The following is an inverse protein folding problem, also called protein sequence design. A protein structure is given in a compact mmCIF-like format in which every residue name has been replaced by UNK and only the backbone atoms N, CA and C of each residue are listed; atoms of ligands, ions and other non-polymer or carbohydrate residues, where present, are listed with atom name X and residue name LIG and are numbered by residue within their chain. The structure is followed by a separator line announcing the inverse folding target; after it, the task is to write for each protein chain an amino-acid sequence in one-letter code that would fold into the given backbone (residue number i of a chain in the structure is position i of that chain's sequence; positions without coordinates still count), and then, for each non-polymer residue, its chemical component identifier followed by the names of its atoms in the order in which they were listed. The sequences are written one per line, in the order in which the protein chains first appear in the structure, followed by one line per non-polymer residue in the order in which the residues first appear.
data_IF_646347838066
#
_entry.id   IF_646347838066
#
_cell.length_a   1.000
_cell.length_b   1.000
_cell.length_c   1.000
_cell.angle_alpha   90.00
_cell.angle_beta   90.00
_cell.angle_gamma   90.00
#
_symmetry.space_group_name_H-M   'P 1'
#
loop_
_entity.id
_entity.type
_entity.pdbx_description
1 polymer ?
#
# COMPACT_ATOMS: atom_id res chain seq x y z
N UNK A 1 -16.98 69.94 16.30
CA UNK A 1 -16.63 70.21 15.24
C UNK A 1 -17.06 68.44 14.03
N UNK A 2 -18.33 68.67 13.51
CA UNK A 2 -18.51 67.36 12.72
C UNK A 2 -18.16 67.62 11.71
N UNK A 3 -17.41 66.96 11.14
CA UNK A 3 -16.70 66.09 9.78
C UNK A 3 -18.04 65.84 8.78
N UNK A 4 -18.60 66.52 8.08
CA UNK A 4 -19.70 66.46 7.23
C UNK A 4 -19.08 65.12 6.01
N UNK A 5 -19.66 63.96 5.70
CA UNK A 5 -19.30 63.36 4.58
C UNK A 5 -18.42 64.05 2.94
N UNK A 6 -17.22 63.72 3.07
CA UNK A 6 -16.23 64.11 1.82
C UNK A 6 -16.82 63.49 0.11
N UNK A 7 -17.44 63.74 -0.34
CA UNK A 7 -17.68 63.44 -1.98
C UNK A 7 -16.22 63.54 -2.92
N UNK A 8 -16.00 62.58 -3.11
CA UNK A 8 -14.82 62.20 -4.36
C UNK A 8 -15.55 62.39 -5.32
N UNK A 9 -15.71 63.23 -6.28
CA UNK A 9 -15.83 63.14 -7.62
C UNK A 9 -14.41 62.85 -8.42
N UNK A 10 -14.71 61.68 -9.03
CA UNK A 10 -14.71 60.86 -9.56
C UNK A 10 -14.21 61.06 -11.24
N UNK A 11 -14.86 62.31 -11.68
CA UNK A 11 -14.81 62.40 -13.19
C UNK A 11 -13.65 63.66 -13.11
N UNK A 12 -12.79 63.94 -12.62
CA UNK A 12 -11.77 64.30 -12.80
C UNK A 12 -10.40 64.42 -13.16
N UNK A 13 -10.45 63.03 -13.30
CA UNK A 13 -9.07 62.53 -13.84
C UNK A 13 -9.24 61.37 -15.14
N UNK A 14 -9.57 62.28 -15.90
CA UNK A 14 -9.86 61.31 -17.15
C UNK A 14 -8.40 60.90 -18.09
N UNK A 15 -7.41 60.83 -17.03
CA UNK A 15 -6.35 60.03 -17.84
C UNK A 15 -6.47 58.78 -18.25
N UNK A 16 -6.29 58.57 -19.18
CA UNK A 16 -6.67 56.52 -19.84
C UNK A 16 -5.87 56.08 -18.83
N UNK A 17 -6.63 55.35 -18.14
CA UNK A 17 -5.72 54.12 -17.24
C UNK A 17 -5.21 53.16 -18.28
N UNK A 18 -3.95 52.43 -18.15
CA UNK A 18 -3.26 51.90 -19.08
C UNK A 18 -3.74 50.58 -18.61
N UNK A 19 -4.06 50.28 -20.29
CA UNK A 19 -5.33 48.72 -20.49
C UNK A 19 -4.22 47.91 -20.17
N UNK A 20 -4.87 46.72 -19.28
CA UNK A 20 -4.02 45.39 -18.88
C UNK A 20 -3.45 44.69 -20.20
N UNK A 21 -4.49 45.24 -20.88
CA UNK A 21 -3.90 44.19 -22.52
C UNK A 21 -2.62 44.92 -22.78
N UNK A 22 -2.13 46.02 -22.58
CA UNK A 22 -0.78 46.53 -23.06
C UNK A 22 0.32 46.25 -22.48
N UNK A 23 -0.15 45.38 -21.02
CA UNK A 23 1.16 45.01 -20.45
C UNK A 23 2.34 44.13 -21.38
N UNK A 24 3.25 44.28 -21.36
CA UNK A 24 4.44 43.68 -22.11
C UNK A 24 4.36 42.18 -21.52
N UNK A 25 4.57 40.84 -22.98
CA UNK A 25 4.49 39.53 -21.98
C UNK A 25 5.59 39.69 -20.77
N UNK A 26 5.43 38.92 -19.35
CA UNK A 26 6.54 39.09 -18.85
C UNK A 26 7.54 37.70 -19.40
N UNK A 27 8.88 38.14 -19.44
CA UNK A 27 9.66 36.87 -19.66
C UNK A 27 9.70 35.86 -19.40
N UNK A 28 9.60 34.57 -19.83
CA UNK A 28 9.60 33.54 -19.03
C UNK A 28 11.44 33.09 -18.91
N UNK A 29 11.70 33.67 -17.80
CA UNK A 29 12.78 33.29 -17.30
C UNK A 29 12.65 31.77 -16.48
N UNK A 30 13.18 30.88 -17.72
CA UNK A 30 12.83 29.80 -17.39
C UNK A 30 13.42 29.64 -16.16
N UNK A 31 12.68 28.86 -14.70
CA UNK A 31 12.91 28.67 -13.92
C UNK A 31 12.93 27.14 -14.50
N UNK A 32 14.17 26.24 -15.11
CA UNK A 32 14.84 25.24 -15.27
C UNK A 32 13.41 24.38 -14.18
N UNK A 33 12.61 23.82 -14.91
CA UNK A 33 11.82 22.87 -13.62
C UNK A 33 12.87 21.84 -13.19
N UNK A 34 13.23 21.45 -11.93
CA UNK A 34 14.05 20.95 -11.39
C UNK A 34 14.33 19.80 -11.92
N UNK A 35 14.88 19.36 -13.02
CA UNK A 35 14.91 17.97 -13.88
C UNK A 35 15.25 16.81 -12.79
N UNK A 36 14.20 16.08 -12.24
CA UNK A 36 14.24 14.84 -11.95
C UNK A 36 15.35 14.28 -12.01
N UNK A 37 15.77 14.31 -12.95
CA UNK A 37 17.27 13.25 -13.37
C UNK A 37 17.45 12.46 -11.92
N UNK A 38 17.73 12.89 -11.17
CA UNK A 38 17.91 12.16 -9.43
C UNK A 38 17.09 11.36 -9.41
N UNK A 39 15.58 11.60 -9.64
CA UNK A 39 14.50 10.78 -9.30
C UNK A 39 14.61 9.57 -10.72
N UNK A 40 15.25 10.14 -11.68
CA UNK A 40 14.61 9.26 -12.58
C UNK A 40 15.58 7.94 -12.67
N UNK A 41 17.10 8.13 -12.39
CA UNK A 41 18.10 7.79 -12.45
C UNK A 41 17.91 6.33 -10.94
N UNK A 42 16.66 7.10 -9.79
CA UNK A 42 16.81 6.34 -8.56
C UNK A 42 15.19 5.42 -9.13
N UNK A 43 14.80 5.56 -9.97
CA UNK A 43 13.95 4.65 -10.80
C UNK A 43 13.85 4.06 -11.51
N UNK A 44 14.94 4.24 -12.46
CA UNK A 44 15.72 3.27 -13.19
C UNK A 44 16.63 1.91 -12.51
N UNK A 45 17.24 2.55 -11.32
CA UNK A 45 18.08 1.77 -10.65
C UNK A 45 17.03 0.89 -10.16
N UNK A 46 16.16 1.42 -9.36
CA UNK A 46 15.07 0.66 -9.07
C UNK A 46 14.09 -0.32 -9.28
N UNK A 47 13.93 -0.13 -11.28
CA UNK A 47 13.08 -0.73 -12.05
C UNK A 47 14.37 -2.08 -12.64
N UNK A 48 15.50 -2.37 -11.85
CA UNK A 48 16.59 -3.98 -12.53
C UNK A 48 15.60 -4.55 -11.53
N UNK A 49 15.23 -5.69 -12.23
CA UNK A 49 14.81 -7.05 -11.45
C UNK A 49 16.13 -7.41 -10.40
N UNK A 50 15.91 -8.07 -8.91
CA UNK A 50 16.77 -7.92 -8.11
C UNK A 50 17.42 -9.41 -8.54
N UNK A 51 18.69 -9.56 -8.75
CA UNK A 51 19.65 -10.33 -9.15
C UNK A 51 19.17 -11.94 -8.08
N UNK A 52 19.08 -12.98 -8.83
CA UNK A 52 18.78 -14.27 -7.93
C UNK A 52 19.89 -14.61 -7.07
N UNK A 53 21.34 -13.95 -7.32
CA UNK A 53 22.53 -13.85 -6.87
C UNK A 53 22.33 -13.24 -5.22
N UNK A 54 22.30 -11.97 -5.73
CA UNK A 54 22.20 -11.30 -4.28
C UNK A 54 20.77 -11.72 -3.51
N UNK A 55 19.65 -12.13 -3.89
CA UNK A 55 18.53 -12.82 -3.80
C UNK A 55 19.03 -14.42 -2.53
N UNK A 56 19.96 -14.88 -3.31
CA UNK A 56 20.34 -16.18 -2.65
C UNK A 56 21.50 -15.89 -1.46
N UNK A 57 22.67 -14.67 -1.66
CA UNK A 57 23.21 -14.39 -0.98
C UNK A 57 22.57 -13.56 0.52
N UNK A 58 21.43 -12.97 0.35
CA UNK A 58 21.02 -12.35 1.86
C UNK A 58 19.98 -13.80 2.22
N UNK A 59 19.79 -14.81 1.50
CA UNK A 59 19.41 -16.09 2.01
C UNK A 59 20.16 -16.45 2.47
N UNK A 60 21.54 -17.03 2.62
CA UNK A 60 23.00 -17.67 2.91
C UNK A 60 23.12 -17.01 4.38
N UNK A 61 23.43 -15.70 3.94
CA UNK A 61 23.67 -15.08 5.34
C UNK A 61 22.91 -14.64 6.23
N UNK A 62 21.04 -14.40 5.66
CA UNK A 62 19.97 -14.82 7.35
C UNK A 62 20.37 -16.13 7.56
N UNK A 63 20.34 -17.60 7.10
CA UNK A 63 20.19 -18.41 7.68
C UNK A 63 21.55 -18.60 8.53
N UNK A 64 22.92 -18.11 7.70
CA UNK A 64 24.02 -18.54 8.55
C UNK A 64 24.11 -17.98 9.66
N UNK A 65 23.89 -16.14 10.01
CA UNK A 65 23.48 -15.72 11.05
C UNK A 65 22.57 -16.37 11.70
N UNK A 66 21.13 -16.57 11.24
CA UNK A 66 20.23 -17.17 12.43
C UNK A 66 20.74 -18.79 12.92
N UNK A 67 21.73 -19.10 12.11
CA UNK A 67 22.28 -20.28 12.66
C UNK A 67 22.92 -20.14 13.98
N UNK A 68 24.56 -19.33 13.44
CA UNK A 68 25.09 -18.88 14.62
C UNK A 68 24.32 -18.54 15.80
N UNK A 69 23.03 -17.78 15.54
CA UNK A 69 22.85 -17.52 16.91
C UNK A 69 22.21 -17.78 17.85
N UNK A 70 21.08 -19.45 17.07
CA UNK A 70 20.77 -20.24 17.48
C UNK A 70 21.64 -21.46 18.45
N UNK A 71 23.06 -21.52 17.94
CA UNK A 71 23.69 -22.04 18.50
C UNK A 71 24.46 -21.41 19.69
N UNK A 72 24.32 -20.09 19.80
CA UNK A 72 25.02 -19.49 20.61
C UNK A 72 23.89 -19.23 21.54
N UNK A 73 22.90 -19.12 21.13
CA UNK A 73 21.52 -18.99 22.84
C UNK A 73 21.65 -20.27 23.42
N UNK A 74 21.31 -21.69 22.53
CA UNK A 74 22.02 -22.81 23.08
C UNK A 74 22.73 -22.92 23.83
N UNK A 75 24.14 -22.84 23.66
CA UNK A 75 25.38 -23.17 24.11
C UNK A 75 25.15 -22.09 25.50
N UNK A 76 24.66 -21.25 25.40
CA UNK A 76 24.59 -19.96 26.94
C UNK A 76 23.96 -20.63 27.58
N UNK A 77 22.71 -21.24 27.30
CA UNK A 77 21.59 -21.51 28.04
C UNK A 77 22.13 -22.88 28.97
N UNK A 78 22.59 -24.11 27.88
CA UNK A 78 23.31 -24.59 28.87
C UNK A 78 24.55 -24.59 29.57
N UNK A 79 25.33 -23.38 29.23
CA UNK A 79 26.64 -23.38 30.21
C UNK A 79 25.73 -22.87 31.27
N UNK A 80 24.84 -21.86 31.25
CA UNK A 80 23.96 -21.55 32.30
C UNK A 80 23.28 -22.27 33.36
N UNK A 81 22.71 -23.15 32.61
CA UNK A 81 22.00 -24.77 33.45
C UNK A 81 23.31 -25.26 34.12
N UNK A 82 24.06 -25.75 33.60
CA UNK A 82 25.38 -26.46 34.20
C UNK A 82 26.09 -25.71 35.41
N UNK A 83 26.54 -24.26 35.48
CA UNK A 83 26.71 -22.83 36.21
C UNK A 83 25.93 -23.08 37.41
N UNK A 84 24.84 -22.78 36.65
CA UNK A 84 23.25 -21.76 37.70
C UNK A 84 22.06 -22.20 37.31
N UNK A 85 21.57 -23.20 37.80
CA UNK A 85 20.58 -24.16 37.11
C UNK A 85 19.39 -22.97 37.53
N UNK A 86 19.13 -22.41 38.53
CA UNK A 86 18.10 -21.44 38.58
C UNK A 86 17.51 -20.35 37.35
N UNK A 87 18.93 -19.69 37.11
CA UNK A 87 19.27 -18.63 36.37
C UNK A 87 19.32 -19.43 34.67
N UNK A 88 19.89 -20.95 34.50
CA UNK A 88 19.21 -21.16 33.46
C UNK A 88 18.01 -21.68 33.37
N UNK A 89 16.98 -22.03 33.85
CA UNK A 89 15.84 -22.15 33.84
C UNK A 89 15.09 -21.10 33.51
N UNK A 90 15.48 -19.85 34.17
CA UNK A 90 14.83 -18.31 34.19
C UNK A 90 14.68 -18.36 32.54
N UNK A 91 16.29 -18.07 32.10
CA UNK A 91 16.40 -17.72 30.59
C UNK A 91 16.03 -18.50 29.78
N UNK A 92 15.75 -19.96 30.20
CA UNK A 92 15.13 -20.96 28.76
C UNK A 92 13.46 -20.29 29.25
N UNK A 93 12.93 -20.29 30.01
CA UNK A 93 11.47 -19.56 29.85
C UNK A 93 11.53 -18.57 29.46
N UNK A 94 12.03 -17.28 29.35
CA UNK A 94 12.37 -16.14 28.85
C UNK A 94 12.71 -16.35 27.46
N UNK A 95 13.39 -16.60 26.72
CA UNK A 95 13.58 -17.25 25.24
C UNK A 95 12.62 -17.85 24.60
N UNK A 96 12.47 -18.84 25.43
CA UNK A 96 10.91 -20.14 24.85
C UNK A 96 9.57 -18.87 24.93
N UNK A 97 9.55 -18.13 25.80
CA UNK A 97 8.03 -17.17 25.98
C UNK A 97 8.53 -15.91 24.60
N UNK A 98 9.50 -15.31 24.30
CA UNK A 98 9.51 -14.63 23.19
C UNK A 98 9.21 -15.33 21.60
N UNK A 99 10.09 -16.55 21.99
CA UNK A 99 9.79 -17.24 20.36
C UNK A 99 8.43 -17.89 20.15
N UNK A 100 7.70 -17.91 20.94
CA UNK A 100 6.44 -18.39 21.55
C UNK A 100 5.24 -17.00 20.76
N UNK A 101 5.53 -15.81 21.27
CA UNK A 101 5.31 -14.52 21.03
C UNK A 101 5.49 -14.40 19.31
N UNK A 102 6.46 -14.35 19.05
CA UNK A 102 7.07 -14.15 17.37
C UNK A 102 6.53 -14.80 16.59
N UNK A 103 5.94 -16.08 17.21
CA UNK A 103 5.36 -17.52 16.19
C UNK A 103 4.09 -16.99 16.36
N UNK A 104 3.43 -16.74 17.59
CA UNK A 104 1.91 -15.85 17.28
C UNK A 104 2.03 -14.79 16.67
N UNK A 105 2.90 -14.21 16.72
CA UNK A 105 3.06 -12.63 15.77
C UNK A 105 2.91 -12.97 14.28
N UNK A 106 3.98 -13.71 13.85
CA UNK A 106 4.10 -14.44 12.29
C UNK A 106 2.48 -15.28 11.80
N UNK A 107 1.79 -16.48 12.93
CA UNK A 107 0.50 -16.38 12.53
C UNK A 107 -0.41 -15.10 12.57
N UNK A 108 -0.25 -14.46 13.20
CA UNK A 108 -1.13 -13.54 13.13
C UNK A 108 -1.16 -12.91 11.54
N UNK A 109 0.24 -12.35 11.37
CA UNK A 109 0.64 -11.71 10.24
C UNK A 109 -0.06 -12.90 8.93
N UNK A 110 0.35 -14.18 9.61
CA UNK A 110 -0.20 -14.78 8.06
C UNK A 110 -1.59 -14.86 8.34
N UNK A 111 -2.42 -14.69 8.55
CA UNK A 111 -4.15 -14.70 8.81
C UNK A 111 -4.25 -13.06 8.05
N UNK A 112 -3.43 -11.80 8.93
CA UNK A 112 -3.48 -11.38 7.87
C UNK A 112 -3.45 -10.85 6.28
N UNK A 113 -1.97 -11.77 6.06
CA UNK A 113 -1.78 -12.09 4.33
C UNK A 113 -2.74 -12.46 3.78
N UNK A 114 -3.42 -13.45 4.59
CA UNK A 114 -4.34 -14.43 3.59
C UNK A 114 -5.77 -13.65 3.50
N UNK A 115 -5.33 -12.14 4.17
CA UNK A 115 -6.77 -11.19 3.42
C UNK A 115 -6.43 -10.47 2.15
N UNK A 116 -5.09 -9.98 1.87
CA UNK A 116 -4.74 -9.53 0.58
C UNK A 116 -4.63 -11.11 -0.38
N UNK A 117 -3.85 -12.60 0.10
CA UNK A 117 -3.93 -13.08 -1.06
C UNK A 117 -5.34 -13.40 -1.61
N UNK A 118 -6.00 -13.41 -1.01
CA UNK A 118 -7.76 -13.90 -1.40
C UNK A 118 -7.78 -12.55 -2.65
N UNK A 119 -7.58 -11.24 -2.36
CA UNK A 119 -7.76 -10.71 -2.95
C UNK A 119 -7.01 -10.11 -4.69
N UNK A 120 -5.29 -10.83 -4.54
CA UNK A 120 -4.68 -11.61 -5.55
C UNK A 120 -5.29 -12.20 -6.53
N UNK A 121 -5.88 -13.67 -5.72
CA UNK A 121 -6.97 -14.39 -6.64
C UNK A 121 -7.85 -14.00 -7.08
N UNK A 122 -8.76 -12.89 -6.27
CA UNK A 122 -10.50 -12.43 -7.48
C UNK A 122 -8.89 -11.50 -8.63
N UNK A 123 -8.41 -10.97 -8.37
CA UNK A 123 -7.89 -10.19 -9.90
C UNK A 123 -7.43 -11.08 -10.79
N UNK A 124 -6.69 -12.30 -10.95
CA UNK A 124 -6.56 -13.23 -11.73
C UNK A 124 -7.87 -13.83 -11.58
N UNK A 125 -8.47 -14.35 -11.29
CA UNK A 125 -9.86 -15.15 -11.80
C UNK A 125 -10.78 -13.96 -12.23
N UNK A 126 -10.71 -13.05 -12.30
CA UNK A 126 -11.47 -12.07 -12.89
C UNK A 126 -10.70 -11.21 -14.61
N UNK A 127 -9.74 -11.43 -14.56
CA UNK A 127 -8.63 -11.59 -15.62
C UNK A 127 -9.16 -13.17 -16.49
N UNK A 128 -8.86 -13.99 -15.71
CA UNK A 128 -8.99 -15.22 -16.59
C UNK A 128 -10.77 -15.36 -16.91
N UNK A 129 -11.49 -14.76 -16.43
CA UNK A 129 -13.12 -15.20 -17.13
C UNK A 129 -13.43 -14.05 -17.61
N UNK A 130 -12.73 -13.05 -17.45
CA UNK A 130 -13.11 -12.14 -19.20
C UNK A 130 -11.90 -12.57 -20.17
N UNK A 131 -11.08 -13.24 -20.46
CA UNK A 131 -9.97 -13.89 -21.43
C UNK A 131 -10.83 -14.98 -22.30
N UNK A 132 -11.87 -15.61 -20.91
CA UNK A 132 -12.20 -16.75 -22.04
C UNK A 132 -14.09 -16.62 -22.16
N UNK A 133 -14.78 -15.30 -21.88
CA UNK A 133 -16.03 -15.03 -21.79
C UNK A 133 -16.84 -15.75 -20.98
N UNK A 134 -16.29 -16.58 -19.71
CA UNK A 134 -16.91 -17.46 -19.01
C UNK A 134 -17.77 -16.78 -18.03
N UNK A 135 -19.43 -16.69 -17.86
CA UNK A 135 -20.16 -16.46 -17.33
C UNK A 135 -20.10 -16.75 -16.11
N UNK A 136 -20.00 -18.01 -16.16
CA UNK A 136 -20.26 -18.96 -14.77
C UNK A 136 -18.58 -18.86 -13.97
N UNK A 137 -17.81 -18.74 -14.67
CA UNK A 137 -16.57 -18.01 -13.66
C UNK A 137 -16.77 -16.34 -13.26
N UNK A 138 -17.13 -15.44 -14.12
CA UNK A 138 -17.41 -14.80 -13.84
C UNK A 138 -18.26 -14.48 -12.64
N UNK A 139 -19.59 -15.10 -12.49
CA UNK A 139 -20.79 -14.99 -11.58
C UNK A 139 -19.64 -15.52 -9.97
N UNK A 140 -19.02 -16.68 -10.00
CA UNK A 140 -17.95 -16.97 -8.96
C UNK A 140 -17.21 -16.22 -8.47
N UNK A 141 -16.55 -15.46 -9.07
CA UNK A 141 -15.87 -14.25 -8.69
C UNK A 141 -16.60 -13.25 -7.80
N UNK A 142 -17.63 -12.61 -8.77
CA UNK A 142 -18.77 -11.60 -7.97
C UNK A 142 -19.16 -12.57 -6.86
N UNK A 143 -19.30 -13.33 -6.61
CA UNK A 143 -20.02 -14.01 -5.23
C UNK A 143 -19.04 -14.50 -4.31
N UNK A 144 -17.99 -14.62 -4.78
CA UNK A 144 -16.50 -14.23 -3.70
C UNK A 144 -16.54 -13.06 -3.15
N UNK A 145 -16.07 -11.57 -4.01
CA UNK A 145 -15.82 -10.64 -3.91
C UNK A 145 -17.61 -9.88 -2.93
N UNK A 146 -18.79 -10.76 -2.99
CA UNK A 146 -19.52 -10.24 -2.00
C UNK A 146 -19.22 -10.96 -0.45
N UNK A 147 -18.87 -12.35 -0.97
CA UNK A 147 -18.37 -12.54 0.22
C UNK A 147 -17.67 -11.70 1.38
N UNK A 148 -16.43 -11.36 0.89
CA UNK A 148 -15.48 -10.57 1.22
C UNK A 148 -15.85 -9.88 2.22
N UNK A 149 -16.61 -8.61 1.26
CA UNK A 149 -17.17 -7.38 1.71
C UNK A 149 -19.23 -7.24 2.56
N UNK A 150 -19.13 -8.67 3.03
CA UNK A 150 -20.23 -9.04 3.37
C UNK A 150 -20.43 -8.30 5.12
N UNK A 151 -18.81 -8.23 5.93
CA UNK A 151 -18.82 -7.76 7.04
C UNK A 151 -18.60 -5.96 7.32
N UNK A 152 -19.04 -5.36 6.17
CA UNK A 152 -18.71 -4.15 6.21
C UNK A 152 -20.26 -3.43 5.73
N UNK A 153 -20.52 -3.09 6.79
CA UNK A 153 -22.24 -2.21 6.28
C UNK A 153 -22.11 -0.87 5.61
N UNK A 154 -21.27 -0.26 5.24
CA UNK A 154 -21.16 0.99 3.94
C UNK A 154 -21.13 0.07 2.75
N UNK A 155 -20.84 -1.12 2.25
CA UNK A 155 -20.69 -1.79 1.09
C UNK A 155 -22.23 -2.32 1.01
N UNK A 156 -23.03 -2.39 1.77
CA UNK A 156 -24.57 -3.06 1.66
C UNK A 156 -25.10 -2.73 0.84
N UNK A 157 -25.65 -1.78 0.48
CA UNK A 157 -26.43 -1.22 -0.38
C UNK A 157 -25.93 -0.97 -2.35
N UNK A 158 -24.52 -1.56 -2.30
CA UNK A 158 -24.36 -1.49 -3.48
C UNK A 158 -24.43 -3.19 -3.83
N UNK A 159 -23.87 -4.00 -2.65
CA UNK A 159 -24.56 -5.15 -2.90
C UNK A 159 -25.61 -5.71 -3.30
N UNK A 160 -26.51 -5.35 -2.55
CA UNK A 160 -28.02 -5.47 -2.73
C UNK A 160 -28.55 -5.12 -4.07
N UNK A 161 -28.41 -3.66 -4.20
CA UNK A 161 -28.22 -3.87 -5.79
C UNK A 161 -27.18 -4.54 -7.11
N UNK A 162 -26.52 -4.75 -6.94
CA UNK A 162 -25.52 -6.04 -7.82
C UNK A 162 -26.03 -6.95 -7.77
N UNK A 163 -26.63 -7.71 -6.27
CA UNK A 163 -27.55 -9.04 -6.37
C UNK A 163 -29.04 -8.75 -7.58
N UNK A 164 -29.43 -7.67 -7.31
CA UNK A 164 -30.38 -7.39 -8.04
C UNK A 164 -29.76 -7.32 -9.53
N UNK A 165 -29.09 -6.70 -9.63
CA UNK A 165 -28.15 -6.63 -11.88
C UNK A 165 -28.09 -7.44 -12.14
N UNK A 166 -27.56 -8.54 -11.18
CA UNK A 166 -26.22 -9.62 -11.89
C UNK A 166 -26.96 -10.66 -12.62
N UNK A 167 -28.38 -10.60 -12.46
CA UNK A 167 -28.99 -11.99 -13.21
C UNK A 167 -29.52 -11.88 -14.82
N UNK A 168 -29.30 -9.88 -14.75
CA UNK A 168 -29.90 -9.80 -15.85
C UNK A 168 -28.54 -9.71 -16.96
N UNK A 169 -27.12 -9.76 -16.60
CA UNK A 169 -26.29 -9.92 -17.40
C UNK A 169 -26.00 -11.21 -17.93
N UNK A 170 -26.06 -10.84 -19.38
CA UNK A 170 -25.37 -12.14 -19.87
C UNK A 170 -24.34 -12.26 -20.45
N UNK A 171 -22.97 -12.07 -20.65
CA UNK A 171 -21.77 -11.86 -20.50
C UNK A 171 -21.07 -11.87 -19.88
N UNK A 172 -19.72 -12.21 -19.78
CA UNK A 172 -18.71 -12.07 -18.56
C UNK A 172 -18.24 -10.42 -18.44
N UNK A 173 -18.21 -9.95 -20.03
CA UNK A 173 -17.90 -8.91 -20.04
C UNK A 173 -18.34 -7.61 -18.97
N UNK A 174 -20.25 -7.84 -19.59
CA UNK A 174 -20.97 -6.90 -18.32
C UNK A 174 -21.45 -7.45 -17.34
N UNK A 175 -21.02 -7.88 -16.50
CA UNK A 175 -20.60 -8.39 -15.37
C UNK A 175 -19.64 -7.52 -14.57
N UNK A 176 -18.35 -7.93 -14.90
CA UNK A 176 -17.31 -7.90 -14.87
C UNK A 176 -16.65 -6.07 -15.18
N UNK A 177 -17.02 -5.73 -16.20
CA UNK A 177 -16.43 -4.87 -17.06
C UNK A 177 -16.54 -3.67 -16.44
#
# INVERSE_FOLDING_TARGET
MSRGPVLFDLEAEATPRPSVSDAPPVPDVGMVAPQGQAMQIAARLAARKPSKLVRLFWWLLSTLIGALVSIAAWNFVMGLMASYPILGMAMTVLIGAVLLVLALLCLRELAAFSRLARLDGLHHDVGQALSQDDLKAARSVTDRLVALYKGREDTRWGRDRLAELRGDQMDAQALLG
#
